data_IF_130076943570
#
_entry.id   IF_130076943570
#
_cell.length_a   1.000
_cell.length_b   1.000
_cell.length_c   1.000
_cell.angle_alpha   90.00
_cell.angle_beta   90.00
_cell.angle_gamma   90.00
#
_symmetry.space_group_name_H-M   'P 1'
#
loop_
_entity.id
_entity.type
_entity.pdbx_description
1 polymer ?
#
# COMPACT_ATOMS: atom_id res chain seq x y z
N UNK A 1 1.87 8.27 42.28
CA UNK A 1 0.32 8.28 41.17
C UNK A 1 1.07 8.33 40.06
N UNK A 2 0.63 7.22 38.96
CA UNK A 2 0.87 6.57 38.23
C UNK A 2 0.79 7.59 37.08
N UNK A 3 1.84 8.08 36.29
CA UNK A 3 1.60 9.52 35.04
C UNK A 3 0.24 9.15 33.94
N UNK A 4 -1.22 9.97 34.15
CA UNK A 4 -1.69 9.50 33.58
C UNK A 4 -1.86 9.96 31.91
N UNK A 5 -1.44 11.02 32.15
CA UNK A 5 -1.08 11.67 30.88
C UNK A 5 0.37 11.09 29.78
N UNK A 6 0.75 9.84 30.01
CA UNK A 6 1.47 9.11 29.09
C UNK A 6 0.71 7.87 28.42
N UNK A 7 -0.23 7.57 29.31
CA UNK A 7 -1.48 6.97 28.57
C UNK A 7 -2.24 7.33 27.52
N UNK A 8 -2.97 9.09 28.59
CA UNK A 8 -3.80 9.36 27.40
C UNK A 8 -3.01 9.86 25.80
N UNK A 9 -1.85 10.31 25.80
CA UNK A 9 -0.60 10.35 24.96
C UNK A 9 -0.86 8.85 23.55
N UNK A 10 -0.82 8.00 24.84
CA UNK A 10 -0.76 6.83 23.86
C UNK A 10 -1.83 6.06 23.17
N UNK A 11 -2.97 6.60 24.08
CA UNK A 11 -4.24 6.09 23.32
C UNK A 11 -5.12 7.07 22.42
N UNK A 12 -4.93 8.39 22.52
CA UNK A 12 -5.25 9.70 22.04
C UNK A 12 -4.24 8.77 20.48
N UNK A 13 -3.07 8.82 20.47
CA UNK A 13 -1.97 8.26 19.15
C UNK A 13 -2.83 7.45 18.14
N UNK A 14 -3.14 5.76 19.25
CA UNK A 14 -3.71 5.26 18.58
C UNK A 14 -5.03 5.80 18.03
N UNK A 15 -5.84 6.02 18.69
CA UNK A 15 -6.99 6.78 18.07
C UNK A 15 -6.76 7.72 16.71
N UNK A 16 -6.47 8.58 16.97
CA UNK A 16 -6.06 9.64 15.47
C UNK A 16 -5.74 8.39 14.50
N UNK A 17 -4.41 7.31 14.56
CA UNK A 17 -4.00 6.72 13.43
C UNK A 17 -5.31 5.87 12.74
N UNK A 18 -6.00 5.19 13.87
CA UNK A 18 -7.10 4.24 13.40
C UNK A 18 -8.13 5.60 12.83
N UNK A 19 -8.52 7.18 12.91
CA UNK A 19 -8.99 7.58 12.33
C UNK A 19 -8.62 8.18 11.07
N UNK A 20 -7.38 8.39 10.83
CA UNK A 20 -6.31 8.72 10.01
C UNK A 20 -6.59 7.88 8.73
N UNK A 21 -5.92 6.39 9.00
CA UNK A 21 -6.21 5.04 8.90
C UNK A 21 -7.67 5.02 7.51
N UNK A 22 -9.03 5.41 8.06
CA UNK A 22 -9.99 5.04 7.88
C UNK A 22 -10.65 6.54 6.89
N UNK A 23 -10.23 7.57 7.62
CA UNK A 23 -11.19 8.96 7.12
C UNK A 23 -9.97 9.60 6.43
N UNK A 24 -9.03 9.91 6.83
CA UNK A 24 -8.45 10.61 5.80
C UNK A 24 -8.06 10.38 4.28
N UNK A 25 -8.03 10.95 3.74
CA UNK A 25 -7.66 11.06 1.96
C UNK A 25 -5.95 10.52 2.22
N UNK A 26 -5.72 9.40 1.34
CA UNK A 26 -6.89 8.70 0.13
C UNK A 26 -7.62 7.90 0.62
N UNK A 27 -7.24 7.45 1.97
CA UNK A 27 -8.82 6.29 2.93
C UNK A 27 -10.10 7.03 3.12
N UNK A 28 -10.37 5.80 2.21
CA UNK A 28 -12.00 6.05 2.73
C UNK A 28 -12.94 4.81 3.39
N UNK A 29 -13.59 5.27 4.49
CA UNK A 29 -14.42 4.02 5.16
C UNK A 29 -16.00 4.49 4.26
N UNK A 30 -15.66 2.87 3.02
CA UNK A 30 -17.29 2.90 2.28
C UNK A 30 -18.42 2.16 2.62
N UNK A 31 -19.48 2.89 3.40
CA UNK A 31 -20.60 2.34 4.04
C UNK A 31 -21.61 2.45 2.87
N UNK A 32 -21.81 0.85 2.63
CA UNK A 32 -22.60 0.77 1.25
C UNK A 32 -24.29 0.50 1.80
N UNK A 33 -24.85 1.45 1.58
CA UNK A 33 -26.53 2.36 2.02
C UNK A 33 -27.50 1.29 0.99
N UNK A 34 -26.63 1.16 -0.15
CA UNK A 34 -27.90 0.65 -1.17
C UNK A 34 -26.57 -1.12 -2.10
N UNK A 35 -27.18 -2.12 -1.61
CA UNK A 35 -26.83 -2.92 -2.63
C UNK A 35 -26.71 -2.83 -3.73
N UNK A 36 -27.68 -2.06 -4.97
CA UNK A 36 -27.66 -2.13 -5.80
C UNK A 36 -26.38 -0.81 -6.61
N UNK A 37 -25.62 -0.11 -5.47
CA UNK A 37 -24.81 1.00 -6.15
C UNK A 37 -23.37 0.05 -6.58
N UNK A 38 -23.19 0.66 -7.78
CA UNK A 38 -22.05 0.00 -8.64
C UNK A 38 -20.73 0.30 -7.23
N UNK A 39 -20.14 -0.28 -6.62
CA UNK A 39 -18.93 -0.14 -5.79
C UNK A 39 -17.64 0.37 -6.65
N UNK A 40 -17.64 0.30 -8.00
CA UNK A 40 -16.55 0.89 -8.75
C UNK A 40 -16.74 2.42 -8.92
N UNK A 41 -17.90 2.81 -8.98
CA UNK A 41 -18.05 4.52 -8.69
C UNK A 41 -17.22 4.72 -7.21
N UNK A 42 -17.51 4.39 -6.62
CA UNK A 42 -16.74 5.00 -5.44
C UNK A 42 -15.65 4.51 -4.57
N UNK A 43 -15.25 3.50 -5.77
CA UNK A 43 -13.78 3.16 -5.42
C UNK A 43 -12.57 3.93 -5.79
N UNK A 44 -11.34 4.31 -5.14
CA UNK A 44 -10.51 5.11 -5.79
C UNK A 44 -9.28 4.09 -6.61
N UNK A 45 -9.31 4.05 -8.12
CA UNK A 45 -8.63 3.26 -8.61
C UNK A 45 -6.83 4.08 -8.62
N UNK A 46 -6.20 2.54 -8.73
CA UNK A 46 -4.76 3.45 -8.34
C UNK A 46 -4.64 3.82 -9.63
N UNK A 47 -3.74 5.04 -9.40
CA UNK A 47 -3.30 6.43 -10.97
C UNK A 47 -2.20 6.22 -11.48
N UNK A 48 -1.48 5.34 -10.49
CA UNK A 48 0.48 5.16 -11.25
C UNK A 48 0.90 4.59 -9.62
N UNK A 49 2.03 4.36 -9.86
CA UNK A 49 3.33 3.82 -9.52
C UNK A 49 4.61 5.03 -8.83
N UNK A 50 4.50 5.47 -7.72
CA UNK A 50 5.84 6.11 -7.32
C UNK A 50 6.87 5.35 -6.56
N UNK A 51 7.75 5.52 -7.48
CA UNK A 51 9.65 4.78 -6.94
C UNK A 51 9.83 6.02 -6.07
N UNK A 52 10.02 5.48 -5.21
CA UNK A 52 11.08 6.85 -3.68
C UNK A 52 12.33 5.75 -3.79
N UNK A 53 13.39 6.70 -3.60
CA UNK A 53 14.75 6.49 -3.61
C UNK A 53 15.00 7.14 -2.07
N UNK A 54 15.72 6.60 -0.86
CA UNK A 54 15.89 7.35 0.09
C UNK A 54 17.24 7.53 -0.58
N UNK A 55 17.63 8.42 -0.23
CA UNK A 55 19.54 8.78 -0.25
C UNK A 55 19.82 9.00 0.80
N UNK A 56 20.01 9.37 1.50
CA UNK A 56 20.83 9.93 2.56
C UNK A 56 20.26 11.26 3.65
N UNK A 57 20.76 10.28 4.80
CA UNK A 57 20.00 11.34 5.55
C UNK A 57 21.47 12.16 6.68
N UNK A 58 21.46 13.73 6.84
CA UNK A 58 22.43 14.21 7.50
C UNK A 58 21.93 15.79 8.48
N UNK A 59 22.95 15.76 9.51
CA UNK A 59 23.03 17.11 9.96
C UNK A 59 21.70 16.53 11.44
N UNK A 60 22.33 15.50 11.99
CA UNK A 60 21.55 14.98 13.54
C UNK A 60 21.24 15.28 14.50
N UNK A 61 22.70 16.05 14.89
CA UNK A 61 23.27 16.88 15.83
C UNK A 61 22.59 18.37 15.88
N UNK A 62 23.30 18.84 15.07
CA UNK A 62 23.59 20.61 15.49
C UNK A 62 23.04 21.81 15.63
N UNK A 63 21.44 21.20 15.51
CA UNK A 63 20.41 22.47 16.15
C UNK A 63 19.36 21.68 17.04
N UNK A 64 19.39 20.70 17.52
CA UNK A 64 18.31 20.46 18.32
C UNK A 64 18.12 21.08 19.75
N UNK A 65 16.89 21.11 19.40
CA UNK A 65 15.94 22.23 20.69
C UNK A 65 15.56 21.33 21.81
N UNK A 66 14.99 21.32 23.29
CA UNK A 66 13.92 20.76 24.20
C UNK A 66 14.83 19.39 24.29
N UNK A 67 13.27 18.11 23.73
CA UNK A 67 13.42 17.18 24.24
C UNK A 67 14.50 16.49 23.39
N UNK A 68 14.35 16.93 21.83
CA UNK A 68 15.57 16.20 20.73
C UNK A 68 16.82 15.97 21.53
N UNK A 69 17.55 17.64 21.89
CA UNK A 69 18.84 17.58 22.83
C UNK A 69 18.73 16.07 23.88
N UNK A 70 18.08 15.98 24.20
CA UNK A 70 18.54 14.95 25.52
C UNK A 70 19.02 13.99 24.42
N UNK A 71 17.76 13.18 23.51
CA UNK A 71 17.74 12.10 22.52
C UNK A 71 19.26 12.06 21.65
N UNK A 72 19.65 13.51 21.04
CA UNK A 72 20.91 13.95 20.77
C UNK A 72 22.09 13.78 21.57
N UNK A 73 21.80 13.71 22.79
CA UNK A 73 22.69 13.88 23.83
C UNK A 73 23.30 12.56 24.04
N UNK A 74 22.27 11.15 23.76
CA UNK A 74 22.35 9.63 24.17
C UNK A 74 22.98 9.40 22.78
N UNK A 75 22.94 9.74 21.43
CA UNK A 75 23.41 9.66 19.89
C UNK A 75 24.52 10.17 19.80
N UNK A 76 25.17 11.03 20.41
CA UNK A 76 26.72 11.73 20.94
C UNK A 76 27.86 11.40 21.36
N UNK A 77 27.50 9.64 22.11
CA UNK A 77 27.97 8.71 22.90
C UNK A 77 28.63 7.65 22.30
N UNK A 78 27.94 7.59 21.13
CA UNK A 78 28.47 6.59 19.82
C UNK A 78 27.32 7.03 18.49
N UNK A 79 28.10 6.36 17.80
CA UNK A 79 27.36 7.25 16.36
C UNK A 79 25.99 6.17 16.35
N UNK A 80 24.81 6.94 15.51
CA UNK A 80 23.51 5.66 15.40
C UNK A 80 23.71 4.51 14.71
N UNK A 81 23.26 3.78 14.68
CA UNK A 81 22.71 2.42 13.42
C UNK A 81 21.36 2.99 12.86
N UNK A 82 21.22 3.84 12.00
CA UNK A 82 20.47 4.77 10.88
C UNK A 82 19.90 4.02 10.72
N UNK A 83 18.32 3.59 9.90
CA UNK A 83 17.50 3.46 8.91
C UNK A 83 16.57 4.11 8.94
N UNK A 84 15.92 3.82 7.60
CA UNK A 84 15.08 4.64 7.02
C UNK A 84 13.50 3.97 6.99
N UNK A 85 12.71 4.46 7.53
CA UNK A 85 11.15 3.99 6.91
C UNK A 85 10.22 4.90 6.03
N UNK A 86 9.82 4.45 5.18
CA UNK A 86 8.93 4.94 3.89
C UNK A 86 7.36 4.32 4.23
N UNK A 87 6.42 5.12 4.30
CA UNK A 87 4.89 4.98 4.43
C UNK A 87 4.24 6.33 3.09
N UNK A 88 3.82 5.74 2.03
CA UNK A 88 3.03 6.40 1.50
C UNK A 88 1.58 6.01 1.47
N UNK A 89 0.76 6.83 1.99
CA UNK A 89 -0.84 6.97 2.27
C UNK A 89 -1.16 5.49 2.93
N UNK A 90 -2.18 4.67 2.45
CA UNK A 90 -2.06 3.32 2.70
C UNK A 90 -1.24 2.20 2.73
N UNK A 91 -0.22 2.00 2.26
CA UNK A 91 0.32 1.58 1.21
C UNK A 91 1.20 0.52 2.41
N UNK A 92 1.64 -0.51 2.12
CA UNK A 92 2.86 -1.01 3.13
C UNK A 92 3.95 -0.59 3.52
N UNK A 93 4.21 -0.14 4.62
CA UNK A 93 5.88 0.40 5.15
C UNK A 93 6.70 -0.31 4.75
N UNK A 94 7.78 0.54 4.08
CA UNK A 94 9.34 -0.15 3.47
C UNK A 94 10.01 0.52 4.40
N UNK A 95 10.98 -0.21 4.73
CA UNK A 95 12.15 -0.02 5.54
C UNK A 95 13.79 -0.41 4.39
N UNK A 96 14.82 0.63 4.84
CA UNK A 96 16.18 0.42 4.15
C UNK A 96 16.85 -0.53 4.88
N UNK A 97 18.20 -1.06 4.73
CA UNK A 97 18.52 -1.52 5.47
C UNK A 97 19.35 -0.39 6.32
N UNK A 98 20.05 -1.14 7.25
CA UNK A 98 20.28 -0.31 8.66
C UNK A 98 21.76 -0.31 8.32
N UNK A 99 22.36 1.49 8.40
CA UNK A 99 23.62 1.77 8.46
C UNK A 99 24.40 2.16 9.70
N UNK A 100 25.22 1.34 10.05
CA UNK A 100 25.58 1.18 11.21
C UNK A 100 26.73 2.06 11.91
N UNK A 101 27.07 2.61 12.82
CA UNK A 101 28.27 3.40 13.44
C UNK A 101 28.18 4.85 12.61
N UNK A 102 27.33 5.57 11.66
CA UNK A 102 27.13 7.14 10.97
C UNK A 102 26.06 8.04 11.28
N UNK A 103 26.55 9.33 11.59
CA UNK A 103 25.82 10.18 11.65
C UNK A 103 25.48 11.11 10.34
N UNK A 104 26.10 10.11 8.99
CA UNK A 104 25.53 10.40 7.95
C UNK A 104 25.43 9.45 7.23
N UNK A 105 24.44 8.63 7.33
CA UNK A 105 23.88 7.37 6.45
C UNK A 105 23.50 7.76 5.19
N UNK A 106 23.89 6.76 4.46
CA UNK A 106 23.69 6.62 2.93
C UNK A 106 23.12 5.36 2.22
N UNK A 107 21.71 5.52 2.00
CA UNK A 107 21.02 4.44 1.32
C UNK A 107 21.54 3.99 -0.01
N UNK A 108 20.58 4.63 -0.56
CA UNK A 108 20.29 5.07 -2.04
C UNK A 108 19.55 4.00 -2.47
N UNK A 109 18.65 3.41 -1.57
CA UNK A 109 18.17 2.52 -1.88
C UNK A 109 16.39 2.76 -2.28
N UNK A 110 15.96 2.01 -3.01
CA UNK A 110 14.83 2.29 -4.06
C UNK A 110 13.19 1.56 -3.49
N UNK A 111 11.85 2.01 -3.44
CA UNK A 111 10.94 1.13 -3.42
C UNK A 111 9.68 1.95 -4.63
N UNK A 112 8.73 0.40 -4.64
CA UNK A 112 7.76 1.44 -5.49
C UNK A 112 6.37 1.21 -4.68
N UNK A 113 5.60 2.06 -4.50
CA UNK A 113 4.64 2.47 -4.21
C UNK A 113 3.33 2.85 -5.30
N UNK A 114 1.79 2.22 -4.67
CA UNK A 114 1.06 2.66 -5.34
C UNK A 114 0.42 3.56 -4.99
N UNK A 115 0.31 4.84 -6.04
CA UNK A 115 -0.66 6.11 -5.99
C UNK A 115 -1.61 6.23 -6.33
N UNK A 116 -2.58 6.19 -5.75
CA UNK A 116 -4.09 6.74 -5.71
C UNK A 116 -4.80 8.27 -6.04
N UNK A 117 -4.14 8.85 -5.37
CA UNK A 117 -4.35 10.57 -5.21
C UNK A 117 -2.57 11.11 -4.89
N UNK A 118 -2.48 12.05 -5.85
CA UNK A 118 -1.47 13.37 -6.00
C UNK A 118 -1.44 13.82 -4.75
N UNK A 119 -2.21 13.88 -3.92
CA UNK A 119 -2.10 14.67 -2.39
C UNK A 119 -1.86 13.83 -1.10
N UNK A 120 -1.57 12.56 -1.62
CA UNK A 120 -1.33 11.47 -0.22
C UNK A 120 0.29 11.99 0.18
N UNK A 121 0.75 11.78 1.35
CA UNK A 121 1.32 12.34 1.99
C UNK A 121 2.87 10.58 2.11
N UNK A 122 4.17 11.62 1.80
CA UNK A 122 5.17 10.44 1.63
C UNK A 122 5.97 11.31 3.23
N UNK A 123 5.88 9.52 3.92
CA UNK A 123 6.68 10.23 5.14
C UNK A 123 7.68 9.46 4.90
N UNK A 124 8.96 9.85 6.18
CA UNK A 124 10.24 9.14 5.81
C UNK A 124 10.85 9.16 6.96
N UNK A 125 10.50 8.53 8.06
CA UNK A 125 11.01 8.10 9.24
C UNK A 125 12.46 7.82 9.41
N UNK A 126 13.19 8.54 10.39
CA UNK A 126 14.51 8.36 10.17
C UNK A 126 14.87 7.69 11.74
N UNK A 127 15.43 6.49 12.14
CA UNK A 127 15.22 5.38 13.66
C UNK A 127 16.93 5.19 13.41
N UNK A 128 17.60 5.43 14.70
CA UNK A 128 18.19 4.50 15.74
C UNK A 128 18.04 2.52 15.76
N UNK A 129 18.78 2.12 15.76
CA UNK A 129 18.59 0.72 15.88
C UNK A 129 19.04 0.63 17.26
N UNK A 130 18.29 0.07 18.12
CA UNK A 130 18.14 -0.07 19.79
C UNK A 130 18.06 -1.45 19.66
N UNK A 131 19.41 -2.16 20.71
CA UNK A 131 19.17 -3.74 21.23
C UNK A 131 17.04 -3.34 22.12
N UNK A 132 17.68 -2.41 23.00
CA UNK A 132 15.88 -2.60 23.94
C UNK A 132 14.73 -1.71 23.33
N UNK A 133 14.51 -1.21 22.06
CA UNK A 133 13.77 -0.84 21.17
C UNK A 133 14.55 0.71 20.33
N UNK A 134 14.01 0.58 19.21
CA UNK A 134 14.49 1.37 18.76
C UNK A 134 14.32 2.76 18.58
N UNK A 135 15.48 4.25 18.03
CA UNK A 135 14.83 4.89 19.05
C UNK A 135 13.87 6.06 17.69
N UNK A 136 13.17 6.71 17.39
CA UNK A 136 12.99 7.77 16.34
C UNK A 136 13.64 8.79 16.05
N UNK A 137 14.44 9.16 15.26
CA UNK A 137 15.09 10.51 14.97
C UNK A 137 14.85 11.93 14.36
N UNK A 138 14.26 11.26 14.02
CA UNK A 138 12.86 12.45 12.97
C UNK A 138 11.70 11.90 11.69
N UNK A 139 11.06 12.64 11.63
CA UNK A 139 9.94 12.34 10.45
C UNK A 139 10.51 13.85 9.34
N UNK A 140 9.93 13.00 7.98
CA UNK A 140 10.38 14.07 6.84
C UNK A 140 9.19 14.10 6.40
N UNK A 141 8.25 15.12 5.82
CA UNK A 141 7.04 14.95 5.73
C UNK A 141 7.05 15.91 4.15
N UNK A 142 6.40 15.07 2.67
CA UNK A 142 5.76 15.12 1.42
C UNK A 142 4.80 15.30 1.27
N UNK A 143 4.28 15.46 0.20
CA UNK A 143 3.50 15.35 -0.63
C UNK A 143 3.56 14.76 -2.40
N UNK A 144 3.29 13.81 -2.97
CA UNK A 144 3.36 13.49 -4.35
C UNK A 144 3.15 14.44 -4.95
N UNK A 145 2.20 15.45 -5.29
CA UNK A 145 2.07 16.24 -5.86
C UNK A 145 3.44 17.39 -5.32
N UNK A 146 3.68 17.63 -4.34
CA UNK A 146 4.70 18.23 -3.80
C UNK A 146 6.37 17.67 -4.38
N UNK A 147 6.60 16.89 -4.65
CA UNK A 147 8.02 16.36 -5.12
C UNK A 147 8.22 16.70 -6.41
N UNK A 148 7.03 15.72 -6.77
CA UNK A 148 6.93 16.16 -8.33
C UNK A 148 7.33 17.49 -9.16
N UNK A 149 6.32 18.45 -8.18
CA UNK A 149 6.41 19.65 -8.53
C UNK A 149 7.81 19.86 -8.61
N UNK A 150 8.69 19.64 -7.65
CA UNK A 150 10.11 20.10 -7.01
C UNK A 150 10.83 19.16 -7.86
N UNK A 151 10.38 18.38 -9.27
CA UNK A 151 11.38 18.23 -10.33
C UNK A 151 12.31 16.49 -9.84
N UNK A 152 10.84 15.66 -9.01
CA UNK A 152 11.64 14.49 -8.24
C UNK A 152 12.29 14.53 -7.51
N UNK A 153 13.03 15.30 -6.94
CA UNK A 153 14.20 15.68 -5.73
C UNK A 153 13.63 16.43 -4.27
N UNK A 154 13.50 16.38 -3.57
CA UNK A 154 13.61 16.68 -1.90
C UNK A 154 14.34 16.61 -1.25
N UNK A 155 15.01 17.69 -0.01
CA UNK A 155 15.57 17.70 1.02
C UNK A 155 14.17 17.96 2.00
N UNK A 156 13.97 16.99 3.00
CA UNK A 156 13.25 17.20 4.13
C UNK A 156 13.31 17.30 5.30
N UNK A 157 13.45 18.57 5.81
CA UNK A 157 14.01 18.96 7.19
C UNK A 157 13.18 18.18 8.10
N UNK A 158 14.07 17.58 9.25
CA UNK A 158 13.12 16.39 10.52
C UNK A 158 12.68 16.82 11.32
N UNK A 159 11.16 16.95 11.65
CA UNK A 159 11.03 17.08 12.65
C UNK A 159 10.65 16.01 14.04
N UNK A 160 10.51 16.73 14.88
CA UNK A 160 10.30 15.44 16.19
C UNK A 160 8.97 15.80 17.19
N UNK A 161 8.11 15.58 17.37
CA UNK A 161 7.23 16.14 18.69
C UNK A 161 6.74 17.59 18.39
N UNK A 162 6.85 17.92 16.34
CA UNK A 162 6.54 19.30 15.68
C UNK A 162 7.23 20.32 16.00
N UNK A 163 8.79 19.90 16.58
CA UNK A 163 9.83 21.12 16.92
C UNK A 163 11.04 20.31 15.42
N UNK A 164 11.68 21.17 14.62
CA UNK A 164 12.83 21.01 14.07
C UNK A 164 13.69 20.11 14.60
N UNK A 165 14.69 19.45 14.18
CA UNK A 165 15.52 18.73 14.55
C UNK A 165 17.08 19.16 14.61
N UNK A 166 16.80 19.80 13.20
CA UNK A 166 18.21 20.27 12.36
C UNK A 166 18.37 19.57 11.41
N UNK A 167 18.60 18.39 11.62
CA UNK A 167 18.19 17.01 10.77
C UNK A 167 17.17 17.07 9.30
N UNK A 168 18.09 16.20 8.42
CA UNK A 168 17.10 16.66 7.03
C UNK A 168 17.46 15.01 6.39
N UNK A 169 16.78 14.74 5.29
CA UNK A 169 16.72 13.56 4.39
C UNK A 169 16.29 13.96 3.35
N UNK A 170 17.47 13.60 2.51
CA UNK A 170 17.06 13.64 0.94
C UNK A 170 16.17 12.37 0.10
N UNK A 171 15.55 12.48 -0.55
CA UNK A 171 14.82 11.54 -1.30
C UNK A 171 14.90 12.48 -3.17
N UNK A 172 14.83 11.12 -4.05
CA UNK A 172 14.23 11.51 -5.30
C UNK A 172 12.96 10.08 -5.17
N UNK A 173 12.17 10.55 -6.42
CA UNK A 173 11.09 10.07 -6.60
C UNK A 173 11.09 10.51 -8.10
N UNK A 174 10.08 9.08 -9.08
CA UNK A 174 9.86 8.83 -9.94
C UNK A 174 8.30 8.54 -10.15
N UNK A 175 7.65 8.97 -10.99
CA UNK A 175 6.23 8.56 -11.13
C UNK A 175 5.84 8.39 -12.14
N UNK A 176 5.61 7.01 -12.46
CA UNK A 176 4.57 6.04 -14.06
C UNK A 176 3.07 6.15 -13.41
N UNK A 177 2.56 6.53 -14.53
CA UNK A 177 1.37 6.49 -14.75
C UNK A 177 0.84 5.19 -15.22
N UNK A 178 -0.49 4.38 -14.90
CA UNK A 178 -0.96 3.42 -15.32
C UNK A 178 -1.83 3.59 -16.95
N UNK A 179 -1.51 2.76 -17.77
CA UNK A 179 -2.21 3.19 -19.17
C UNK A 179 -2.65 1.50 -19.24
N UNK A 180 -3.84 1.93 -19.72
CA UNK A 180 -4.76 0.94 -20.40
C UNK A 180 -4.21 -0.04 -21.38
N UNK A 181 -2.71 0.26 -22.30
CA UNK A 181 -2.66 0.03 -23.69
C UNK A 181 -1.22 -0.62 -23.11
N UNK A 182 -0.81 -0.75 -21.88
CA UNK A 182 0.25 -1.14 -21.31
C UNK A 182 1.05 -2.69 -21.39
N UNK A 183 0.09 -3.30 -22.34
CA UNK A 183 0.53 -4.83 -22.77
C UNK A 183 1.92 -4.57 -23.32
N UNK A 184 2.62 -3.84 -24.05
CA UNK A 184 4.45 -4.19 -24.04
C UNK A 184 4.48 -3.30 -22.43
N UNK A 185 4.34 -3.01 -21.67
CA UNK A 185 5.06 -2.72 -20.41
C UNK A 185 5.56 -3.61 -19.46
N UNK A 186 4.45 -4.82 -19.66
CA UNK A 186 5.02 -6.13 -19.12
C UNK A 186 5.91 -6.93 -19.62
N UNK A 187 6.58 -6.90 -20.95
CA UNK A 187 7.43 -7.44 -21.16
C UNK A 187 8.05 -6.69 -21.84
N UNK A 188 8.82 -5.44 -21.46
CA UNK A 188 9.39 -4.45 -22.01
C UNK A 188 9.83 -3.58 -20.51
N UNK A 189 10.53 -4.54 -19.29
CA UNK A 189 10.88 -3.90 -18.58
C UNK A 189 11.93 -3.27 -18.44
N UNK A 190 11.99 -2.02 -19.11
CA UNK A 190 13.43 -0.91 -19.02
C UNK A 190 13.85 -0.64 -17.37
N UNK A 191 13.06 -1.46 -16.24
CA UNK A 191 13.39 -1.38 -15.14
C UNK A 191 13.61 -2.49 -14.51
N UNK A 192 14.67 -3.38 -14.45
CA UNK A 192 15.49 -4.33 -14.11
C UNK A 192 16.32 -4.48 -12.49
N UNK A 193 15.38 -4.14 -11.82
CA UNK A 193 15.71 -4.58 -10.59
C UNK A 193 14.54 -5.22 -9.71
N UNK A 194 15.02 -6.35 -9.26
CA UNK A 194 14.21 -7.14 -8.15
C UNK A 194 13.54 -6.68 -7.53
N UNK A 195 11.89 -6.69 -7.66
CA UNK A 195 11.23 -6.33 -7.02
C UNK A 195 10.41 -4.95 -7.52
N UNK A 196 11.37 -4.27 -8.82
CA UNK A 196 9.96 -3.26 -9.36
C UNK A 196 8.69 -3.68 -9.77
N UNK A 197 8.03 -3.18 -9.59
CA UNK A 197 6.40 -2.72 -10.35
C UNK A 197 6.69 -2.78 -11.83
N UNK A 198 5.88 -3.63 -12.05
CA UNK A 198 6.08 -3.54 -13.93
C UNK A 198 4.10 -2.72 -14.39
N UNK A 199 2.84 -3.17 -13.19
CA UNK A 199 1.38 -2.81 -13.36
C UNK A 199 1.30 -3.00 -12.37
N UNK A 200 0.03 -2.96 -12.61
CA UNK A 200 -0.91 -3.24 -11.25
C UNK A 200 -2.47 -4.30 -11.67
N UNK A 201 -2.92 -5.06 -11.18
CA UNK A 201 -3.68 -5.65 -11.40
C UNK A 201 -4.73 -5.39 -10.04
N UNK A 202 -6.12 -5.47 -11.08
CA UNK A 202 -7.22 -5.07 -10.08
C UNK A 202 -8.50 -6.09 -9.89
N UNK A 203 -8.07 -6.57 -8.92
CA UNK A 203 -9.50 -7.93 -8.69
C UNK A 203 -10.61 -7.19 -7.53
N UNK A 204 -11.47 -7.21 -8.76
CA UNK A 204 -12.96 -7.16 -8.14
C UNK A 204 -13.38 -8.94 -7.77
N UNK A 205 -13.55 -9.11 -6.25
CA UNK A 205 -14.79 -10.10 -5.72
C UNK A 205 -16.07 -9.84 -6.00
N UNK A 206 -16.90 -9.68 -6.60
CA UNK A 206 -18.12 -9.36 -6.84
C UNK A 206 -19.04 -10.31 -6.03
N UNK A 207 -18.80 -11.32 -5.73
CA UNK A 207 -19.95 -12.68 -5.12
C UNK A 207 -19.67 -13.97 -5.36
N UNK A 208 -20.34 -15.00 -4.34
CA UNK A 208 -19.86 -16.29 -4.98
C UNK A 208 -21.60 -17.22 -4.82
N UNK A 209 -21.38 -17.92 -5.35
CA UNK A 209 -22.89 -18.66 -5.88
C UNK A 209 -22.78 -20.17 -5.37
N UNK A 210 -24.13 -20.80 -4.81
CA UNK A 210 -23.80 -21.69 -5.02
C UNK A 210 -23.66 -22.52 -3.96
N UNK A 211 -23.00 -22.28 -2.68
CA UNK A 211 -22.51 -22.55 -1.41
C UNK A 211 -23.64 -23.56 -0.99
N UNK A 212 -22.85 -24.67 -0.98
CA UNK A 212 -23.83 -25.84 0.12
C UNK A 212 -23.30 -25.37 2.06
N UNK A 213 -24.67 -26.10 2.21
CA UNK A 213 -24.26 -25.83 3.83
C UNK A 213 -26.02 -25.46 4.61
N UNK A 214 -25.62 -25.52 5.80
CA UNK A 214 -26.94 -25.11 6.61
C UNK A 214 -26.14 -23.72 7.10
N UNK A 215 -27.45 -22.43 6.92
CA UNK A 215 -27.06 -21.34 6.58
C UNK A 215 -26.19 -20.84 8.09
N UNK A 216 -26.73 -21.24 9.22
CA UNK A 216 -26.12 -20.76 10.36
C UNK A 216 -24.76 -21.66 10.57
N UNK A 217 -24.32 -22.11 9.71
CA UNK A 217 -22.22 -22.66 9.80
C UNK A 217 -21.73 -22.23 8.55
N UNK A 218 -22.88 -21.10 7.92
CA UNK A 218 -21.86 -20.70 6.92
C UNK A 218 -21.12 -19.34 7.17
N UNK A 219 -19.65 -18.98 6.79
CA UNK A 219 -18.59 -18.35 7.24
C UNK A 219 -18.35 -18.28 5.76
N UNK A 220 -18.76 -17.44 4.50
CA UNK A 220 -18.23 -17.69 3.38
C UNK A 220 -17.23 -16.26 3.08
N UNK A 221 -16.03 -16.47 3.24
CA UNK A 221 -15.44 -15.16 2.48
C UNK A 221 -14.61 -16.00 0.87
N UNK A 222 -13.67 -15.12 0.36
CA UNK A 222 -13.13 -15.30 -0.78
C UNK A 222 -11.16 -14.92 -1.02
N UNK A 223 -10.81 -15.62 -0.65
CA UNK A 223 -9.06 -15.53 -0.95
C UNK A 223 -8.65 -15.16 -2.02
N UNK A 224 -7.73 -14.41 -2.62
CA UNK A 224 -7.34 -14.00 -3.73
C UNK A 224 -5.51 -14.36 -3.39
N UNK A 225 -5.22 -15.00 -4.14
CA UNK A 225 -3.09 -14.91 -3.87
C UNK A 225 -2.85 -14.65 -5.01
N UNK A 226 -1.52 -14.43 -4.91
CA UNK A 226 -0.79 -13.70 -6.22
C UNK A 226 0.74 -14.46 -6.09
N UNK A 227 0.87 -15.14 -6.87
CA UNK A 227 2.54 -15.95 -6.37
C UNK A 227 2.44 -16.11 -4.65
N UNK A 228 3.63 -15.92 -4.19
CA UNK A 228 4.40 -16.50 -2.81
C UNK A 228 3.93 -15.44 -1.83
N UNK A 229 3.92 -14.07 -1.79
CA UNK A 229 4.12 -13.06 -1.49
C UNK A 229 2.35 -12.11 -1.25
N UNK A 230 1.63 -12.28 -2.34
CA UNK A 230 0.28 -11.44 -1.99
C UNK A 230 -0.50 -12.71 -1.92
N UNK A 231 -1.38 -12.51 -0.61
CA UNK A 231 -2.66 -12.82 -0.19
C UNK A 231 -3.39 -12.13 0.42
N UNK A 232 -4.58 -11.96 -0.22
CA UNK A 232 -5.68 -11.13 0.36
C UNK A 232 -7.70 -11.97 0.63
N UNK A 233 -7.98 -11.26 1.43
CA UNK A 233 -9.11 -12.21 1.57
C UNK A 233 -10.53 -10.91 1.72
N UNK A 234 -10.89 -11.31 1.22
CA UNK A 234 -12.89 -10.59 1.65
C UNK A 234 -13.10 -10.56 2.54
N UNK A 235 -14.27 -9.89 3.74
CA UNK A 235 -14.73 -9.93 4.47
C UNK A 235 -15.50 -11.26 5.14
N UNK A 236 -15.43 -11.95 5.82
CA UNK A 236 -16.31 -12.75 6.44
C UNK A 236 -17.28 -12.60 6.60
N UNK A 237 -18.63 -13.37 5.38
CA UNK A 237 -19.79 -13.05 5.57
C UNK A 237 -20.47 -13.68 6.58
N UNK A 238 -21.56 -13.94 7.06
CA UNK A 238 -22.08 -14.23 8.51
C UNK A 238 -23.69 -14.12 8.12
N UNK A 239 -24.46 -15.58 8.43
CA UNK A 239 -25.92 -15.10 8.79
C UNK A 239 -26.57 -13.85 8.85
N UNK A 240 -27.47 -13.07 8.61
CA UNK A 240 -28.06 -11.81 8.56
C UNK A 240 -29.31 -11.96 8.30
N UNK A 241 -30.43 -11.39 8.80
CA UNK A 241 -31.88 -10.84 8.35
C UNK A 241 -31.64 -10.33 7.03
N UNK A 242 -32.43 -10.57 5.85
CA UNK A 242 -32.29 -10.50 4.71
C UNK A 242 -31.02 -10.52 3.97
N UNK A 243 -29.75 -11.59 4.07
CA UNK A 243 -28.65 -12.10 3.21
C UNK A 243 -29.03 -13.03 2.84
N UNK A 244 -28.48 -13.09 1.70
CA UNK A 244 -28.32 -14.85 1.30
C UNK A 244 -27.25 -15.32 1.18
N UNK A 245 -26.99 -15.76 2.36
CA UNK A 245 -25.83 -16.27 2.73
C UNK A 245 -25.13 -17.59 1.66
N UNK A 246 -25.91 -18.26 1.12
CA UNK A 246 -25.46 -19.39 0.16
C UNK A 246 -24.70 -18.61 -1.05
N UNK A 247 -25.53 -17.31 -1.33
CA UNK A 247 -25.37 -16.66 -2.33
C UNK A 247 -24.04 -14.87 -2.50
N UNK A 248 -23.91 -15.09 -1.60
CA UNK A 248 -23.15 -13.59 -0.31
C UNK A 248 -22.39 -13.07 -1.98
N UNK A 249 -22.53 -11.40 -1.42
CA UNK A 249 -22.16 -10.16 -2.24
C UNK A 249 -21.01 -9.75 -1.63
N UNK A 250 -19.85 -9.91 -2.31
CA UNK A 250 -18.70 -9.64 -1.76
C UNK A 250 -18.20 -7.71 -1.52
N UNK A 251 -18.26 -7.64 -2.62
CA UNK A 251 -17.77 -6.19 -3.54
C UNK A 251 -16.96 -6.03 -3.17
N UNK A 252 -15.55 -6.87 -3.25
CA UNK A 252 -14.18 -5.86 -2.57
C UNK A 252 -13.12 -6.36 -3.59
N UNK A 253 -12.34 -4.97 -3.65
CA UNK A 253 -11.64 -4.92 -4.67
C UNK A 253 -9.96 -4.94 -3.96
N UNK A 254 -9.39 -5.93 -4.88
CA UNK A 254 -8.03 -5.86 -4.06
C UNK A 254 -6.66 -5.14 -5.42
N UNK A 255 -5.80 -4.54 -4.71
CA UNK A 255 -4.73 -4.03 -5.71
C UNK A 255 -3.67 -4.91 -5.54
N UNK A 256 -3.13 -5.27 -6.94
CA UNK A 256 -1.77 -6.53 -7.03
C UNK A 256 -0.94 -5.83 -7.59
N UNK A 257 0.16 -5.43 -6.50
CA UNK A 257 1.65 -5.17 -7.94
C UNK A 257 1.62 -6.00 -8.60
N UNK A 258 2.06 -5.83 -9.83
CA UNK A 258 2.63 -7.27 -10.78
C UNK A 258 4.11 -6.33 -11.12
N UNK A 259 4.96 -7.59 -10.88
CA UNK A 259 6.40 -7.30 -10.90
C UNK A 259 6.92 -7.89 -12.30
N UNK A 260 8.12 -8.03 -12.73
CA UNK A 260 8.45 -8.06 -13.96
C UNK A 260 8.77 -9.76 -14.50
N UNK A 261 8.31 -10.72 -12.83
CA UNK A 261 8.38 -12.37 -12.84
C UNK A 261 6.90 -12.70 -13.35
N UNK A 262 6.47 -11.68 -13.87
CA UNK A 262 4.70 -12.37 -13.88
C UNK A 262 4.08 -13.27 -15.06
N UNK A 263 4.90 -13.16 -15.80
CA UNK A 263 4.52 -13.89 -17.02
C UNK A 263 4.07 -15.94 -17.05
N UNK A 264 4.95 -16.59 -15.48
CA UNK A 264 4.55 -17.83 -15.51
C UNK A 264 3.41 -17.74 -14.37
N UNK A 265 2.98 -17.02 -14.02
CA UNK A 265 2.13 -16.77 -12.38
C UNK A 265 0.54 -16.38 -13.03
N UNK A 266 0.08 -17.36 -11.26
CA UNK A 266 -1.31 -17.59 -12.23
C UNK A 266 -2.26 -16.44 -10.78
N UNK A 267 -3.59 -15.69 -10.88
CA UNK A 267 -4.40 -15.15 -10.03
C UNK A 267 -5.43 -16.58 -9.47
N UNK A 268 -5.05 -16.62 -8.22
CA UNK A 268 -5.32 -18.16 -7.38
C UNK A 268 -6.49 -17.58 -6.42
N UNK A 269 -7.74 -17.60 -7.12
CA UNK A 269 -9.07 -17.57 -6.07
C UNK A 269 -9.52 -19.00 -5.62
N UNK A 270 -9.86 -18.48 -4.43
CA UNK A 270 -10.48 -19.75 -3.70
C UNK A 270 -11.50 -19.15 -2.02
N UNK A 271 -12.71 -20.11 -2.82
CA UNK A 271 -13.91 -19.80 -2.12
C UNK A 271 -13.71 -20.42 -0.67
N UNK A 272 -13.82 -19.77 0.51
CA UNK A 272 -13.41 -20.70 1.64
C UNK A 272 -14.84 -20.55 2.53
N UNK A 273 -15.00 -21.41 3.42
CA UNK A 273 -16.41 -21.27 4.39
C UNK A 273 -15.69 -21.31 6.13
N UNK A 274 -15.43 -20.32 6.90
CA UNK A 274 -14.69 -20.31 7.55
C UNK A 274 -12.87 -20.34 7.44
N UNK A 275 -12.40 -21.27 7.95
CA UNK A 275 -11.13 -21.74 7.43
C UNK A 275 -11.03 -22.73 6.64
N UNK A 276 -11.96 -23.37 6.31
CA UNK A 276 -12.14 -24.32 5.13
C UNK A 276 -12.04 -24.14 3.84
N UNK A 277 -11.04 -24.50 3.36
CA UNK A 277 -11.52 -24.30 1.43
C UNK A 277 -12.28 -25.14 1.24
N UNK A 278 -13.46 -25.20 -0.15
CA UNK A 278 -13.98 -25.10 -0.37
C UNK A 278 -14.14 -25.49 -2.23
N UNK A 279 -13.71 -24.47 -3.06
CA UNK A 279 -13.02 -24.94 -3.51
C UNK A 279 -12.11 -23.34 -4.56
N UNK A 280 -11.01 -24.09 -5.26
CA UNK A 280 -10.43 -23.17 -5.87
C UNK A 280 -10.10 -22.77 -7.71
N UNK A 281 -10.05 -21.81 -8.31
CA UNK A 281 -9.95 -21.61 -9.44
C UNK A 281 -8.66 -20.98 -9.33
N UNK A 282 -7.59 -21.33 -10.81
CA UNK A 282 -6.04 -20.83 -10.83
C UNK A 282 -6.71 -19.53 -12.62
N UNK A 283 -6.53 -18.56 -12.23
CA UNK A 283 -6.79 -17.87 -13.77
C UNK A 283 -5.21 -17.66 -13.87
N UNK A 284 -4.66 -17.97 -15.02
CA UNK A 284 -3.70 -17.67 -16.15
C UNK A 284 -3.40 -16.20 -15.76
N UNK A 285 -1.83 -15.03 -15.82
CA UNK A 285 -2.11 -13.96 -15.90
C UNK A 285 -1.79 -14.07 -17.14
N UNK A 286 -1.70 -14.71 -18.35
CA UNK A 286 -1.34 -14.70 -19.86
C UNK A 286 -3.22 -14.01 -20.22
N UNK A 287 -4.28 -15.34 -19.81
CA UNK A 287 -5.45 -15.17 -20.31
C UNK A 287 -6.08 -13.70 -20.31
N UNK A 288 -5.61 -12.72 -19.12
CA UNK A 288 -5.60 -11.87 -18.24
C UNK A 288 -5.66 -10.47 -19.18
N UNK A 289 -3.82 -10.57 -19.75
CA UNK A 289 -2.97 -10.31 -20.43
C UNK A 289 -3.99 -10.12 -22.21
N UNK A 290 -4.10 -11.09 -22.29
CA UNK A 290 -4.67 -11.57 -24.11
C UNK A 290 -5.86 -11.17 -24.02
N UNK A 291 -6.42 -10.73 -22.87
CA UNK A 291 -8.68 -10.21 -23.44
C UNK A 291 -8.58 -9.12 -23.43
N UNK A 292 -9.68 -8.91 -24.30
CA UNK A 292 -10.05 -7.14 -24.16
C UNK A 292 -9.49 -6.01 -23.06
N UNK A 293 -8.70 -4.83 -23.84
CA UNK A 293 -8.47 -3.97 -22.36
C UNK A 293 -8.07 -4.82 -21.54
N UNK A 294 -6.96 -5.81 -21.59
CA UNK A 294 -6.84 -6.12 -20.70
C UNK A 294 -7.46 -6.56 -19.30
N UNK A 295 -8.58 -7.01 -19.58
CA UNK A 295 -9.17 -7.01 -18.55
C UNK A 295 -10.33 -8.70 -19.15
N UNK A 296 -10.39 -9.47 -17.58
CA UNK A 296 -11.38 -10.74 -17.73
C UNK A 296 -12.13 -10.88 -16.64
N UNK A 297 -13.58 -10.96 -17.12
CA UNK A 297 -14.93 -11.17 -15.89
C UNK A 297 -15.44 -12.12 -16.30
N UNK A 298 -15.73 -12.84 -15.74
CA UNK A 298 -16.18 -14.08 -15.89
C UNK A 298 -16.92 -14.64 -13.93
N UNK A 299 -18.10 -15.70 -14.36
CA UNK A 299 -18.03 -16.31 -12.72
C UNK A 299 -17.49 -17.80 -12.83
N UNK A 300 -16.26 -18.23 -12.41
CA UNK A 300 -15.44 -18.68 -12.02
C UNK A 300 -15.98 -20.52 -11.26
N UNK A 301 -16.19 -21.26 -12.14
CA UNK A 301 -16.17 -22.57 -11.21
C UNK A 301 -15.05 -22.73 -10.15
N UNK A 302 -15.37 -23.03 -9.50
CA UNK A 302 -14.76 -23.16 -7.92
C UNK A 302 -14.27 -24.83 -7.72
N UNK A 303 -15.77 -25.40 -8.34
CA UNK A 303 -15.13 -26.80 -7.93
C UNK A 303 -17.00 -27.02 -7.55
N UNK A 304 -17.29 -28.13 -7.31
CA UNK A 304 -18.46 -28.61 -6.62
C UNK A 304 -19.17 -27.77 -6.70
N UNK A 305 -19.79 -27.32 -7.97
CA UNK A 305 -20.75 -26.34 -8.20
C UNK A 305 -20.53 -25.44 -7.91
N UNK A 306 -19.91 -24.95 -7.26
CA UNK A 306 -20.07 -23.21 -6.66
C UNK A 306 -19.24 -22.34 -7.56
N UNK A 307 -19.29 -21.19 -7.32
CA UNK A 307 -19.03 -20.24 -8.45
C UNK A 307 -17.99 -19.06 -7.55
N UNK A 308 -17.04 -17.98 -8.11
CA UNK A 308 -17.07 -17.09 -7.79
C UNK A 308 -17.31 -16.12 -9.30
N UNK A 309 -17.98 -15.19 -9.03
CA UNK A 309 -18.04 -13.65 -9.54
C UNK A 309 -17.02 -12.78 -9.21
N UNK A 310 -15.73 -12.72 -10.60
CA UNK A 310 -14.79 -11.88 -10.47
C UNK A 310 -14.37 -10.93 -11.73
N UNK A 311 -13.51 -10.11 -11.64
CA UNK A 311 -13.37 -9.43 -12.81
C UNK A 311 -11.75 -8.81 -12.64
N UNK A 312 -10.66 -9.35 -13.22
CA UNK A 312 -9.04 -9.19 -12.82
C UNK A 312 -8.87 -8.49 -14.33
N UNK A 313 -8.48 -6.96 -13.87
CA UNK A 313 -8.30 -5.97 -14.71
C UNK A 313 -6.48 -5.56 -14.94
N UNK A 314 -6.08 -5.35 -15.84
CA UNK A 314 -4.29 -5.31 -15.49
C UNK A 314 -4.11 -3.87 -16.45
N UNK A 315 -3.22 -2.98 -15.51
CA UNK A 315 -2.42 -1.83 -16.22
C UNK A 315 -0.96 -1.96 -16.22
N UNK A 316 -0.38 -1.21 -17.06
CA UNK A 316 0.90 -1.13 -17.20
C UNK A 316 1.37 0.22 -17.14
N UNK A 317 2.62 0.27 -17.10
CA UNK A 317 3.31 1.29 -16.49
C UNK A 317 3.17 2.45 -17.71
N UNK A 318 3.36 3.69 -17.89
CA UNK A 318 3.40 4.57 -18.39
C UNK A 318 4.29 5.64 -18.27
N UNK A 319 5.17 6.57 -19.09
CA UNK A 319 6.17 7.46 -19.10
C UNK A 319 5.19 8.79 -18.11
N UNK A 320 5.44 9.19 -17.50
CA UNK A 320 4.96 10.22 -17.21
C UNK A 320 5.48 11.94 -17.18
N UNK A 321 5.25 12.84 -17.56
CA UNK A 321 5.38 14.00 -18.04
C UNK A 321 5.00 15.04 -17.00
N UNK A 322 6.12 15.35 -16.13
CA UNK A 322 5.15 16.19 -15.07
C UNK A 322 4.25 17.85 -15.69
N UNK A 323 4.71 18.02 -16.78
CA UNK A 323 3.84 18.96 -17.73
C UNK A 323 2.28 18.64 -17.66
N UNK A 324 2.11 17.08 -17.84
CA UNK A 324 1.02 16.88 -17.50
C UNK A 324 -0.18 16.94 -16.29
N UNK A 325 0.42 17.20 -15.15
CA UNK A 325 0.28 17.35 -14.45
C UNK A 325 -0.48 18.96 -14.25
N UNK A 326 -1.76 19.16 -14.66
CA UNK A 326 -2.64 19.75 -15.14
C UNK A 326 -3.96 19.48 -13.93
N UNK A 327 -3.47 20.38 -12.56
CA UNK A 327 -4.36 20.23 -11.75
C UNK A 327 -5.97 21.17 -12.11
N UNK A 328 -7.00 20.47 -11.76
CA UNK A 328 -8.26 20.81 -12.01
C UNK A 328 -8.32 22.29 -11.43
N UNK A 329 -7.99 23.72 -11.92
CA UNK A 329 -8.46 25.04 -11.05
C UNK A 329 -8.90 25.14 -10.68
N UNK A 330 -9.05 24.94 -9.54
CA UNK A 330 -10.32 24.80 -8.62
C UNK A 330 -11.09 26.52 -8.52
#
# INVERSE_FOLDING_TARGET
>A
MADFSAIDGAVRGVILSIINSMFTLPNRFLLTLDAKNDYFKTYLPPMGVMRITVEKAWDFAEEAQGKAKKIFAKLTRAAPDCYAKVELGAEPLWQTATKDNTVHPSWNETHDFVVSDFHQCIKVHIFDKDVNGDDEVGLGVTTVDEILRNGGRQELVLEMNGEQTGGKVSIAAEYFKLEADGGKSFSSSSHKGDGCISGIASVLVAGAYGIKGQREQLKPSVKVTWGSEHTFRTAIQSDAPGTDINNPSFNTNFRIPITSKAGSESFRITLLNGEQEVGTVDVPFADVQNAPDMKLQDTFDVGGGQQVRASIALKGLGAFNAQEMTLPRR
#
